data_IF_720845017582
#
_entry.id   IF_720845017582
#
_cell.length_a   1.000
_cell.length_b   1.000
_cell.length_c   1.000
_cell.angle_alpha   90.00
_cell.angle_beta   90.00
_cell.angle_gamma   90.00
#
_symmetry.space_group_name_H-M   'P 1'
#
loop_
_entity.id
_entity.type
_entity.pdbx_description
1 polymer ?
#
# COMPACT_ATOMS: atom_id res chain seq x y z
N UNK A 1 14.40 -12.01 -0.99
CA UNK A 1 12.79 -12.83 -0.60
C UNK A 1 13.01 -12.98 -1.67
N UNK A 2 12.01 -15.02 -1.24
CA UNK A 2 11.75 -15.38 -2.47
C UNK A 2 10.65 -14.84 -3.32
N UNK A 3 10.12 -15.49 -4.82
CA UNK A 3 8.90 -14.97 -5.20
C UNK A 3 7.35 -15.58 -4.33
N UNK A 4 8.12 -17.19 -4.07
CA UNK A 4 6.81 -17.28 -2.94
C UNK A 4 6.31 -16.56 -1.98
N UNK A 5 7.38 -16.22 -1.19
CA UNK A 5 7.22 -15.35 0.00
C UNK A 5 6.61 -13.99 -0.55
N UNK A 6 6.98 -13.59 -1.39
CA UNK A 6 6.65 -12.19 -1.72
C UNK A 6 4.54 -12.59 -2.25
N UNK A 7 4.41 -13.32 -3.01
CA UNK A 7 3.38 -13.67 -2.63
C UNK A 7 2.93 -14.17 -1.48
N UNK A 8 3.19 -14.74 -0.97
CA UNK A 8 2.33 -14.89 0.50
C UNK A 8 2.20 -13.84 1.82
N UNK A 9 2.74 -12.94 1.39
CA UNK A 9 2.33 -12.07 2.02
C UNK A 9 1.71 -10.94 1.23
N UNK A 10 1.55 -11.13 -0.31
CA UNK A 10 0.43 -10.09 -0.89
C UNK A 10 -1.01 -10.83 -0.35
N UNK A 11 -1.27 -12.22 -0.34
CA UNK A 11 -1.99 -12.84 0.10
C UNK A 11 -2.28 -12.75 1.50
N UNK A 12 -1.34 -12.32 2.82
CA UNK A 12 -1.76 -11.99 4.15
C UNK A 12 -2.55 -10.58 4.47
N UNK A 13 -1.53 -9.60 3.35
CA UNK A 13 -2.07 -8.20 3.36
C UNK A 13 -3.28 -7.81 2.71
N UNK A 14 -3.93 -9.00 1.57
CA UNK A 14 -5.15 -8.80 0.99
C UNK A 14 -6.31 -9.63 2.22
N UNK A 15 -6.08 -10.58 2.84
CA UNK A 15 -6.80 -11.08 4.26
C UNK A 15 -7.22 -9.92 5.59
N UNK A 16 -5.74 -9.33 5.45
CA UNK A 16 -5.88 -8.07 6.56
C UNK A 16 -6.59 -7.00 6.08
N UNK A 17 -6.43 -6.51 4.42
CA UNK A 17 -7.38 -5.41 4.05
C UNK A 17 -8.44 -6.00 4.10
N UNK A 18 -9.33 -7.27 4.18
CA UNK A 18 -10.45 -7.85 4.26
C UNK A 18 -10.77 -7.69 5.49
N UNK A 19 -10.25 -8.09 6.26
CA UNK A 19 -10.40 -8.23 7.33
C UNK A 19 -11.15 -6.74 7.85
N UNK A 20 -10.24 -5.72 7.64
CA UNK A 20 -10.32 -4.41 8.57
C UNK A 20 -11.45 -3.90 7.42
N UNK A 21 -12.10 -3.96 6.54
CA UNK A 21 -13.23 -3.93 5.54
C UNK A 21 -14.74 -4.58 6.09
N UNK A 22 -13.92 -5.64 6.92
CA UNK A 22 -15.14 -6.54 7.50
C UNK A 22 -15.55 -5.70 8.74
N UNK A 23 -14.88 -5.02 9.43
CA UNK A 23 -15.14 -4.29 11.05
C UNK A 23 -15.86 -2.91 10.83
N UNK A 24 -16.36 -2.89 9.56
CA UNK A 24 -17.42 -1.76 9.78
C UNK A 24 -16.66 0.11 9.67
N UNK A 25 -15.30 0.07 9.81
CA UNK A 25 -14.44 1.36 9.57
C UNK A 25 -15.18 2.00 8.50
N UNK A 26 -15.76 3.39 9.14
CA UNK A 26 -15.67 4.44 8.41
C UNK A 26 -15.07 5.75 8.10
N UNK A 27 -14.75 6.12 6.98
CA UNK A 27 -14.58 7.54 6.65
C UNK A 27 -12.99 7.78 6.70
N UNK A 28 -12.42 8.43 7.37
CA UNK A 28 -10.85 8.77 8.00
C UNK A 28 -10.39 7.32 8.48
N UNK A 29 -10.79 6.55 9.47
CA UNK A 29 -10.74 5.07 9.88
C UNK A 29 -10.23 4.33 9.14
N UNK A 30 -10.94 4.34 8.67
CA UNK A 30 -10.88 2.79 6.89
C UNK A 30 -10.00 3.70 6.00
N UNK A 31 -9.59 4.81 5.56
CA UNK A 31 -8.85 5.05 4.83
C UNK A 31 -7.21 5.17 5.40
N UNK A 32 -7.43 5.76 6.74
CA UNK A 32 -5.70 5.13 7.61
C UNK A 32 -5.22 4.32 7.74
N UNK A 33 -6.38 2.70 7.95
CA UNK A 33 -5.42 1.75 7.90
C UNK A 33 -5.59 1.07 6.15
N UNK A 34 -6.44 1.04 5.77
CA UNK A 34 -6.24 0.78 4.64
C UNK A 34 -5.21 1.47 3.31
N UNK A 35 -5.35 2.35 3.28
CA UNK A 35 -3.79 3.13 2.58
C UNK A 35 -2.58 2.61 2.30
N UNK A 36 -2.44 2.22 3.94
CA UNK A 36 -0.72 1.96 4.46
C UNK A 36 -0.85 0.50 3.89
N UNK A 37 -2.09 -0.09 4.05
CA UNK A 37 -2.20 -1.63 3.54
C UNK A 37 -1.91 -1.78 2.15
N UNK A 38 -2.53 -0.88 1.24
CA UNK A 38 -2.31 -1.02 0.15
C UNK A 38 -0.65 -0.40 -0.47
N UNK A 39 -0.33 0.05 0.59
CA UNK A 39 1.09 1.14 -0.09
C UNK A 39 2.09 -0.14 -0.05
N UNK A 40 2.00 -0.49 1.22
CA UNK A 40 2.70 -1.97 1.19
C UNK A 40 2.73 -3.15 0.60
N UNK A 41 1.35 -3.53 0.01
CA UNK A 41 1.28 -4.17 -1.55
C UNK A 41 1.71 -3.51 -2.55
N UNK A 42 1.77 -2.62 -3.12
CA UNK A 42 2.34 -1.96 -3.73
C UNK A 42 3.95 -1.78 -4.01
N UNK A 43 4.55 -1.47 -2.93
CA UNK A 43 6.14 -1.95 -2.00
C UNK A 43 6.57 -3.44 -3.08
N UNK A 44 5.94 -4.20 -2.67
CA UNK A 44 5.69 -5.62 -2.84
C UNK A 44 6.02 -5.59 -3.92
N UNK A 45 4.89 -5.13 -5.20
CA UNK A 45 4.71 -5.29 -6.83
C UNK A 45 5.74 -4.58 -6.94
N UNK A 46 6.23 -3.57 -6.98
CA UNK A 46 7.18 -2.56 -7.75
C UNK A 46 8.23 -3.28 -7.65
N UNK A 47 8.88 -3.59 -6.49
CA UNK A 47 10.52 -4.27 -5.81
C UNK A 47 10.36 -6.30 -6.88
N UNK A 48 9.45 -6.59 -6.66
CA UNK A 48 9.64 -7.87 -6.40
C UNK A 48 9.06 -8.04 -7.78
N UNK A 49 7.89 -7.64 -8.75
CA UNK A 49 7.18 -8.38 -10.09
C UNK A 49 7.76 -7.86 -11.06
N UNK A 50 7.89 -6.15 -10.67
CA UNK A 50 8.20 -5.44 -12.04
C UNK A 50 9.61 -5.26 -11.90
N UNK A 51 10.21 -6.00 -10.81
CA UNK A 51 12.13 -5.78 -10.58
C UNK A 51 12.59 -4.37 -10.57
N UNK A 52 11.98 -3.60 -10.15
CA UNK A 52 12.54 -2.27 -9.63
C UNK A 52 13.88 -2.32 -8.86
N UNK A 53 13.71 -3.43 -7.85
CA UNK A 53 15.05 -3.92 -7.02
C UNK A 53 16.07 -3.87 -7.89
N UNK A 54 16.42 -4.32 -9.15
CA UNK A 54 17.70 -3.78 -9.89
C UNK A 54 17.82 -2.75 -10.32
N UNK A 55 17.30 -1.55 -9.96
CA UNK A 55 16.87 -0.55 -10.81
C UNK A 55 16.85 0.79 -9.78
N UNK A 56 18.08 0.95 -8.72
CA UNK A 56 17.77 1.80 -7.81
C UNK A 56 16.81 2.81 -7.46
N UNK A 57 18.01 3.71 -8.82
CA UNK A 57 17.11 5.04 -9.15
C UNK A 57 16.38 5.14 -9.59
N UNK A 58 15.58 4.72 -10.36
CA UNK A 58 14.11 4.46 -10.98
C UNK A 58 13.07 3.86 -9.85
N UNK A 59 13.48 2.84 -8.63
CA UNK A 59 12.31 2.78 -7.37
C UNK A 59 12.13 3.58 -6.35
N UNK A 60 13.44 5.03 -6.32
CA UNK A 60 13.64 5.38 -5.84
C UNK A 60 12.43 6.83 -6.39
N UNK A 61 12.15 6.90 -7.44
CA UNK A 61 11.89 7.97 -8.17
C UNK A 61 10.39 7.49 -7.85
N UNK A 62 9.91 6.05 -8.02
CA UNK A 62 8.71 5.47 -7.94
C UNK A 62 8.08 5.71 -6.00
N UNK A 63 9.06 4.94 -5.52
CA UNK A 63 8.93 4.98 -4.08
C UNK A 63 8.05 6.68 -3.69
N UNK A 64 9.10 7.90 -3.89
CA UNK A 64 9.05 8.96 -3.59
C UNK A 64 7.32 10.06 -4.31
N UNK A 65 6.87 9.37 -5.65
CA UNK A 65 5.61 9.89 -6.44
C UNK A 65 4.89 9.24 -5.62
N UNK A 66 4.80 7.58 -5.62
CA UNK A 66 3.54 6.94 -4.89
C UNK A 66 3.35 7.50 -3.24
N UNK A 67 4.56 7.95 -2.47
CA UNK A 67 4.47 8.05 -1.34
C UNK A 67 4.11 9.61 -1.37
N UNK A 68 4.18 10.54 -2.04
CA UNK A 68 3.32 12.04 -2.03
C UNK A 68 2.00 11.36 -2.51
N UNK A 69 1.16 10.61 -3.64
CA UNK A 69 -0.01 10.53 -3.39
C UNK A 69 -0.44 9.64 -2.25
N UNK A 70 0.33 8.57 -2.10
CA UNK A 70 -0.76 8.24 -0.44
C UNK A 70 -0.78 9.13 0.47
N UNK A 71 0.00 10.31 0.44
CA UNK A 71 0.03 11.64 1.59
C UNK A 71 -1.38 12.31 1.23
N UNK A 72 -1.58 12.84 -0.11
CA UNK A 72 -2.57 13.34 -0.97
C UNK A 72 -3.98 12.37 -0.81
N UNK A 73 -4.15 11.16 -1.00
CA UNK A 73 -4.90 9.92 -0.56
C UNK A 73 -5.59 10.59 1.24
N UNK A 74 -4.33 10.19 1.86
CA UNK A 74 -5.06 10.23 3.07
C UNK A 74 -5.07 11.65 3.78
N UNK A 75 -4.31 12.72 2.76
CA UNK A 75 -4.86 14.28 3.22
C UNK A 75 -6.77 14.06 3.21
N UNK A 76 -6.79 13.87 1.57
CA UNK A 76 -8.18 13.92 0.93
C UNK A 76 -9.41 12.96 1.93
N UNK A 77 -8.79 11.97 2.60
CA UNK A 77 -9.91 11.20 3.72
C UNK A 77 -9.62 11.72 5.03
N UNK A 78 -9.28 12.33 5.37
CA UNK A 78 -8.83 13.43 6.62
C UNK A 78 -9.85 14.66 6.02
N UNK A 79 -9.59 14.97 5.50
CA UNK A 79 -10.40 16.57 5.41
C UNK A 79 -11.63 16.20 4.96
N UNK A 80 -11.62 15.25 3.52
CA UNK A 80 -13.61 15.21 3.10
C UNK A 80 -14.35 14.24 3.93
N UNK A 81 -13.62 13.46 5.34
CA UNK A 81 -14.65 12.96 6.08
C UNK A 81 -14.71 13.82 7.69
N UNK A 82 -14.59 15.39 7.30
CA UNK A 82 -15.13 16.23 8.42
C UNK A 82 -16.21 16.54 8.08
#
# INVERSE_FOLDING_TARGET
>A
MTLTRAWAMLIALSILSTAVAALGLEGRWLALIVLPLAWAKAQIILNRYLGLSQAPDIARGFAISLGLFMLVLIGLAVVGAG
#
